data_IF_267880080777
#
_entry.id   IF_267880080777
#
_cell.length_a   1.000
_cell.length_b   1.000
_cell.length_c   1.000
_cell.angle_alpha   90.00
_cell.angle_beta   90.00
_cell.angle_gamma   90.00
#
_symmetry.space_group_name_H-M   'P 1'
#
loop_
_entity.id
_entity.type
_entity.pdbx_description
1 polymer ?
#
# COMPACT_ATOMS: atom_id res chain seq x y z
N UNK A 1 -58.42 37.89 16.37
CA UNK A 1 -57.98 36.01 16.42
C UNK A 1 -56.84 36.25 15.17
N UNK A 2 -56.68 37.48 13.95
CA UNK A 2 -55.82 37.22 12.68
C UNK A 2 -54.46 37.91 13.20
N UNK A 3 -54.04 38.53 14.47
CA UNK A 3 -52.83 39.27 14.83
C UNK A 3 -51.78 38.33 16.01
N UNK A 4 -52.51 37.67 16.56
CA UNK A 4 -52.30 36.67 17.41
C UNK A 4 -51.32 35.32 16.34
N UNK A 5 -52.42 35.22 15.59
CA UNK A 5 -52.21 34.24 14.51
C UNK A 5 -50.67 34.56 13.86
N UNK A 6 -50.13 35.61 13.02
CA UNK A 6 -49.30 36.47 12.64
C UNK A 6 -48.21 36.20 13.53
N UNK A 7 -48.47 36.74 14.51
CA UNK A 7 -47.05 36.77 15.76
C UNK A 7 -46.78 35.61 16.45
N UNK A 8 -47.59 34.17 16.81
CA UNK A 8 -47.11 33.05 16.55
C UNK A 8 -46.21 32.30 15.32
N UNK A 9 -46.89 32.41 13.94
CA UNK A 9 -46.59 31.86 13.06
C UNK A 9 -45.17 32.78 13.03
N UNK A 10 -44.57 33.98 13.45
CA UNK A 10 -43.79 34.99 12.88
C UNK A 10 -42.78 34.21 13.75
N UNK A 11 -42.80 34.13 15.10
CA UNK A 11 -42.21 33.50 16.66
C UNK A 11 -42.10 31.92 15.85
N UNK A 12 -42.71 31.20 15.21
CA UNK A 12 -42.59 29.94 14.83
C UNK A 12 -41.28 29.96 13.70
N UNK A 13 -41.15 30.42 13.11
CA UNK A 13 -40.05 30.72 11.41
C UNK A 13 -39.33 31.85 11.91
N UNK A 14 -39.15 32.52 13.04
CA UNK A 14 -37.57 32.85 13.82
C UNK A 14 -37.06 31.80 14.62
N UNK A 15 -38.07 31.19 15.42
CA UNK A 15 -37.51 30.49 16.35
C UNK A 15 -37.21 29.06 15.54
N UNK A 16 -37.48 28.65 14.17
CA UNK A 16 -36.74 27.57 13.51
C UNK A 16 -35.14 27.83 12.79
N UNK A 17 -34.03 26.82 13.40
CA UNK A 17 -33.05 26.87 12.78
C UNK A 17 -32.98 26.42 11.21
N UNK A 18 -33.52 27.15 10.36
CA UNK A 18 -34.11 26.45 9.35
C UNK A 18 -32.58 26.57 8.28
N UNK A 19 -31.81 27.63 8.52
CA UNK A 19 -30.55 27.87 7.92
C UNK A 19 -29.31 26.62 8.53
N UNK A 20 -29.49 26.48 9.65
CA UNK A 20 -29.03 25.62 10.44
C UNK A 20 -28.94 24.03 10.02
N UNK A 21 -30.72 23.55 9.75
CA UNK A 21 -30.94 21.91 9.88
C UNK A 21 -30.98 22.12 7.91
N UNK A 22 -31.16 22.88 7.14
CA UNK A 22 -30.93 22.25 5.78
C UNK A 22 -29.41 22.45 5.57
N UNK A 23 -28.56 23.83 5.85
CA UNK A 23 -27.52 23.93 5.08
C UNK A 23 -25.91 23.23 5.81
N UNK A 24 -26.19 22.51 6.89
CA UNK A 24 -24.94 21.38 7.41
C UNK A 24 -25.66 20.02 6.63
N UNK A 25 -26.24 19.60 6.32
CA UNK A 25 -26.36 17.94 5.52
C UNK A 25 -26.13 18.51 4.34
N UNK A 26 -26.37 19.57 3.54
CA UNK A 26 -26.35 20.58 1.85
C UNK A 26 -24.57 20.11 2.28
N UNK A 27 -24.38 20.77 2.97
CA UNK A 27 -22.86 20.99 3.09
C UNK A 27 -22.03 19.50 2.83
N UNK A 28 -22.33 18.81 3.58
CA UNK A 28 -22.23 17.04 3.70
C UNK A 28 -22.39 16.48 2.59
N UNK A 29 -23.49 16.70 1.86
CA UNK A 29 -23.84 16.35 0.21
C UNK A 29 -22.95 16.76 -0.55
N UNK A 30 -22.86 17.59 -0.90
CA UNK A 30 -22.00 18.30 -1.75
C UNK A 30 -20.30 18.03 -1.30
N UNK A 31 -20.30 18.15 -0.06
CA UNK A 31 -18.55 17.71 0.27
C UNK A 31 -18.56 15.88 -0.39
N UNK A 32 -19.65 14.60 -0.18
CA UNK A 32 -19.25 13.47 -0.55
C UNK A 32 -19.55 13.41 -1.81
N UNK A 33 -19.80 14.39 -2.55
CA UNK A 33 -20.37 14.18 -4.25
C UNK A 33 -19.05 14.98 -4.40
N UNK A 34 -18.36 16.16 -3.78
CA UNK A 34 -17.02 16.69 -4.40
C UNK A 34 -15.83 15.33 -4.75
N UNK A 35 -16.05 15.03 -3.28
CA UNK A 35 -15.11 13.76 -3.31
C UNK A 35 -15.32 12.88 -4.32
N UNK A 36 -16.34 12.02 -4.72
CA UNK A 36 -16.79 11.03 -5.31
C UNK A 36 -16.18 11.71 -6.94
N UNK A 37 -16.63 12.66 -7.13
CA UNK A 37 -16.70 13.40 -7.96
C UNK A 37 -14.71 13.35 -8.56
N UNK A 38 -13.71 13.31 -7.67
CA UNK A 38 -12.12 13.20 -7.45
C UNK A 38 -11.67 11.97 -7.24
N UNK A 39 -12.91 10.94 -7.55
CA UNK A 39 -12.40 9.57 -7.34
C UNK A 39 -12.49 9.09 -5.71
N UNK A 40 -12.76 9.71 -5.05
CA UNK A 40 -12.84 9.31 -3.57
C UNK A 40 -14.57 8.64 -2.86
N UNK A 41 -15.10 7.63 -2.69
CA UNK A 41 -16.00 7.45 -2.04
C UNK A 41 -15.62 7.43 -0.89
N UNK A 42 -16.99 8.05 -0.55
CA UNK A 42 -17.38 8.56 0.91
C UNK A 42 -18.23 7.90 1.46
N UNK A 43 -18.39 6.84 2.27
CA UNK A 43 -19.39 5.66 2.91
C UNK A 43 -20.14 6.98 3.88
N UNK A 44 -19.94 7.70 4.44
CA UNK A 44 -21.26 8.50 4.77
C UNK A 44 -20.38 9.88 5.71
N UNK A 45 -21.22 10.42 6.27
CA UNK A 45 -21.26 12.17 6.73
C UNK A 45 -19.92 12.06 7.35
N UNK A 46 -20.45 11.29 8.89
CA UNK A 46 -19.34 11.51 9.89
C UNK A 46 -17.70 10.49 9.19
N UNK A 47 -17.64 10.48 7.93
CA UNK A 47 -15.82 9.78 7.96
C UNK A 47 -15.44 11.27 7.63
N UNK A 48 -16.20 12.17 6.86
CA UNK A 48 -15.71 14.06 6.47
C UNK A 48 -15.20 14.37 7.63
N UNK A 49 -16.18 13.92 8.46
CA UNK A 49 -15.87 15.03 9.81
C UNK A 49 -14.50 14.24 10.97
N UNK A 50 -14.25 12.67 10.32
CA UNK A 50 -13.01 12.65 11.69
C UNK A 50 -12.03 12.46 10.44
N UNK A 51 -11.84 12.45 9.19
CA UNK A 51 -10.88 12.82 8.10
C UNK A 51 -10.75 13.83 8.37
N UNK A 52 -11.59 15.58 8.32
CA UNK A 52 -10.88 16.16 8.43
C UNK A 52 -9.86 16.35 9.71
N UNK A 53 -9.80 15.95 11.02
CA UNK A 53 -9.60 15.77 12.12
C UNK A 53 -8.29 15.05 11.92
N UNK A 54 -8.08 14.43 10.70
CA UNK A 54 -6.91 13.40 10.70
C UNK A 54 -5.49 14.11 10.51
N UNK A 55 -4.63 13.33 11.72
CA UNK A 55 -3.22 13.98 11.79
C UNK A 55 -2.01 12.78 12.14
N UNK A 56 -2.61 11.53 12.07
CA UNK A 56 -1.78 10.63 11.44
C UNK A 56 -2.50 9.57 10.73
N UNK A 57 -1.33 9.20 9.61
CA UNK A 57 -1.92 8.45 8.12
C UNK A 57 -0.60 7.21 8.32
N UNK A 58 -1.19 6.34 8.90
CA UNK A 58 -0.25 5.12 8.71
C UNK A 58 -0.83 4.32 7.39
N UNK A 59 0.47 3.77 6.55
CA UNK A 59 0.23 3.16 5.36
C UNK A 59 0.53 1.94 5.83
N UNK A 60 -0.26 0.66 5.31
CA UNK A 60 0.59 -0.50 4.74
C UNK A 60 1.83 -0.25 3.48
N UNK A 61 2.26 -0.99 3.31
CA UNK A 61 4.03 -0.82 2.35
C UNK A 61 2.95 -1.24 0.67
N UNK A 62 2.64 -2.52 0.75
CA UNK A 62 2.72 -3.29 -0.21
C UNK A 62 0.99 -3.46 -1.24
N UNK A 63 1.18 -2.69 -2.38
CA UNK A 63 -0.35 -2.29 -2.51
C UNK A 63 -1.01 -1.28 -2.49
N UNK A 64 -0.58 -0.59 -1.63
CA UNK A 64 -0.80 0.64 -1.07
C UNK A 64 0.35 2.11 -1.68
N UNK A 65 1.42 2.06 -1.13
CA UNK A 65 2.36 2.64 -1.80
C UNK A 65 3.40 2.40 -2.53
N UNK A 66 3.49 0.48 -2.78
CA UNK A 66 3.62 0.15 -4.04
C UNK A 66 2.49 -0.50 -4.59
N UNK A 67 2.78 -0.65 -6.10
CA UNK A 67 2.47 -1.17 -7.13
C UNK A 67 1.76 -2.96 -6.50
N UNK A 68 2.36 -3.62 -5.61
CA UNK A 68 2.86 -4.92 -5.70
C UNK A 68 3.17 -5.94 -6.56
N UNK A 69 3.57 -4.62 -7.63
CA UNK A 69 4.00 -5.93 -9.07
C UNK A 69 5.66 -5.74 -8.79
N UNK A 70 6.45 -7.01 -8.51
CA UNK A 70 7.73 -7.33 -8.53
C UNK A 70 8.61 -6.94 -9.51
N UNK A 71 9.50 -5.98 -9.92
CA UNK A 71 10.63 -5.88 -11.03
C UNK A 71 11.65 -6.24 -10.70
N UNK A 72 12.81 -6.92 -11.88
CA UNK A 72 14.45 -7.13 -11.50
C UNK A 72 15.02 -5.64 -11.26
N UNK A 73 15.04 -4.98 -10.59
CA UNK A 73 15.66 -3.45 -10.08
C UNK A 73 17.26 -3.81 -10.27
N UNK A 74 18.12 -4.85 -10.83
CA UNK A 74 19.53 -4.78 -10.92
C UNK A 74 19.91 -6.73 -11.14
N UNK A 75 20.67 -6.88 -12.05
CA UNK A 75 21.31 -8.54 -12.65
C UNK A 75 22.95 -8.28 -11.90
N UNK A 76 23.43 -9.08 -11.21
CA UNK A 76 24.98 -8.63 -10.31
C UNK A 76 25.70 -10.00 -11.08
N UNK A 77 26.29 -10.40 -11.73
CA UNK A 77 27.16 -11.42 -12.11
C UNK A 77 28.45 -11.37 -11.57
N UNK A 78 29.07 -12.76 -12.21
CA UNK A 78 29.93 -13.78 -11.57
C UNK A 78 30.85 -13.25 -12.54
N UNK A 79 30.72 -14.50 -13.65
CA UNK A 79 31.26 -14.87 -15.11
C UNK A 79 30.32 -14.95 -16.16
N UNK A 80 28.88 -14.86 -15.97
CA UNK A 80 27.62 -14.87 -16.72
C UNK A 80 27.03 -13.63 -17.38
N UNK A 81 27.31 -13.59 -18.28
CA UNK A 81 26.74 -11.68 -19.03
C UNK A 81 25.29 -11.99 -18.17
N UNK A 82 24.42 -10.97 -17.47
CA UNK A 82 23.52 -10.54 -17.47
C UNK A 82 22.31 -11.17 -17.96
N UNK A 83 22.19 -10.81 -19.15
CA UNK A 83 21.41 -11.31 -20.02
C UNK A 83 20.85 -13.00 -19.57
N UNK A 84 22.40 -13.81 -19.91
CA UNK A 84 22.25 -14.89 -19.45
C UNK A 84 21.72 -15.88 -18.12
N UNK A 85 22.38 -14.74 -17.30
CA UNK A 85 21.67 -14.72 -15.61
C UNK A 85 20.67 -14.99 -15.98
N UNK A 86 19.46 -13.81 -16.26
CA UNK A 86 18.06 -13.64 -16.49
C UNK A 86 17.48 -14.83 -17.27
N UNK A 87 17.88 -15.17 -18.03
CA UNK A 87 17.57 -16.39 -19.13
C UNK A 87 17.31 -17.50 -18.02
N UNK A 88 18.44 -18.36 -17.56
CA UNK A 88 18.34 -19.21 -17.14
C UNK A 88 17.10 -18.91 -15.44
N UNK A 89 17.34 -17.82 -15.08
CA UNK A 89 16.73 -17.44 -14.00
C UNK A 89 15.11 -17.70 -14.40
N UNK A 90 14.70 -17.28 -15.48
CA UNK A 90 13.65 -17.28 -16.07
C UNK A 90 13.21 -18.73 -16.34
N UNK A 91 14.04 -19.24 -17.10
CA UNK A 91 13.47 -20.48 -17.71
C UNK A 91 13.43 -21.53 -16.72
N UNK A 92 14.11 -21.48 -15.16
CA UNK A 92 14.19 -22.87 -14.43
C UNK A 92 12.98 -22.07 -13.37
N UNK A 93 12.41 -21.40 -13.11
CA UNK A 93 11.22 -20.78 -12.44
C UNK A 93 9.96 -20.66 -13.58
N UNK A 94 9.94 -21.32 -14.83
CA UNK A 94 9.05 -21.42 -15.72
C UNK A 94 7.75 -21.71 -15.22
N UNK A 95 7.97 -22.75 -14.29
CA UNK A 95 6.63 -23.39 -14.00
C UNK A 95 6.11 -22.37 -12.72
N UNK A 96 6.52 -21.72 -12.00
CA UNK A 96 6.07 -21.33 -10.91
C UNK A 96 5.42 -19.71 -11.06
N UNK A 97 4.16 -20.45 -10.40
CA UNK A 97 2.91 -19.19 -10.11
C UNK A 97 3.51 -17.78 -9.27
N UNK A 98 4.66 -17.58 -8.76
CA UNK A 98 5.04 -16.71 -7.06
C UNK A 98 5.18 -15.73 -8.41
N UNK A 99 5.04 -14.30 -7.16
CA UNK A 99 5.20 -13.00 -8.14
C UNK A 99 6.36 -12.74 -8.19
N UNK A 100 7.59 -13.00 -7.85
CA UNK A 100 9.03 -13.19 -7.92
C UNK A 100 8.91 -13.95 -9.75
N UNK A 101 8.74 -15.23 -9.76
CA UNK A 101 8.97 -15.91 -10.93
C UNK A 101 8.24 -15.33 -12.40
N UNK A 102 7.14 -14.61 -11.64
CA UNK A 102 6.29 -13.88 -13.27
C UNK A 102 7.65 -12.41 -13.05
N UNK A 103 8.07 -12.09 -11.95
CA UNK A 103 8.94 -10.91 -12.49
C UNK A 103 10.46 -11.03 -12.66
N UNK A 104 10.54 -12.40 -13.18
CA UNK A 104 12.18 -13.01 -13.65
C UNK A 104 11.38 -13.08 -15.08
N UNK A 105 10.51 -14.17 -15.53
CA UNK A 105 9.91 -14.36 -16.58
C UNK A 105 9.52 -12.68 -17.26
N UNK A 106 8.95 -11.92 -16.96
CA UNK A 106 8.90 -10.34 -17.51
C UNK A 106 10.06 -9.71 -18.26
N UNK A 107 10.84 -9.92 -16.63
CA UNK A 107 12.36 -9.15 -17.70
C UNK A 107 13.22 -9.87 -18.45
N UNK A 108 12.71 -10.75 -18.44
CA UNK A 108 13.34 -12.02 -19.33
C UNK A 108 12.84 -11.36 -21.13
N UNK A 109 11.50 -11.02 -21.10
CA UNK A 109 10.89 -10.34 -22.49
C UNK A 109 10.96 -11.64 -23.40
N UNK A 110 11.44 -12.47 -23.47
CA UNK A 110 11.32 -13.92 -24.44
C UNK A 110 10.21 -14.27 -24.47
N UNK A 111 10.08 -14.87 -25.05
CA UNK A 111 8.90 -16.63 -25.20
C UNK A 111 9.80 -17.74 -24.27
N UNK A 112 9.44 -18.30 -23.44
CA UNK A 112 10.02 -19.48 -22.15
C UNK A 112 9.50 -20.48 -23.54
N UNK A 113 10.40 -21.12 -23.39
CA UNK A 113 10.57 -22.52 -24.40
C UNK A 113 10.69 -23.58 -22.93
N UNK A 114 9.48 -24.12 -22.66
CA UNK A 114 9.65 -25.42 -21.62
C UNK A 114 10.63 -26.21 -22.35
N UNK A 115 10.59 -26.54 -23.33
CA UNK A 115 11.47 -27.63 -24.10
C UNK A 115 12.64 -27.59 -23.18
N UNK A 116 13.07 -26.90 -23.18
CA UNK A 116 14.60 -26.55 -22.63
C UNK A 116 14.88 -26.93 -21.41
N UNK A 117 13.84 -27.06 -20.45
CA UNK A 117 13.66 -26.91 -19.30
C UNK A 117 13.10 -28.85 -18.44
N UNK A 118 13.98 -29.06 -17.83
CA UNK A 118 13.69 -30.41 -17.27
C UNK A 118 14.03 -30.72 -15.81
N UNK A 119 13.63 -32.01 -15.18
CA UNK A 119 13.84 -32.10 -13.86
C UNK A 119 13.59 -30.94 -12.93
N UNK A 120 12.66 -29.85 -13.45
CA UNK A 120 12.17 -28.72 -12.11
C UNK A 120 11.96 -29.59 -10.67
N UNK A 121 12.55 -28.96 -9.92
CA UNK A 121 12.15 -29.04 -8.37
C UNK A 121 11.99 -28.23 -7.89
N UNK A 122 11.09 -28.07 -7.29
CA UNK A 122 10.79 -26.74 -6.12
C UNK A 122 11.24 -27.19 -4.86
N UNK A 123 11.89 -26.21 -4.30
CA UNK A 123 12.14 -26.47 -2.93
C UNK A 123 11.37 -25.69 -1.63
N UNK A 124 10.42 -26.27 -1.24
CA UNK A 124 9.54 -24.39 -0.79
C UNK A 124 9.83 -24.50 0.37
N UNK A 125 9.94 -22.72 0.03
CA UNK A 125 10.98 -21.72 0.81
C UNK A 125 12.10 -21.85 0.38
N UNK A 126 12.63 -21.86 0.27
CA UNK A 126 13.86 -21.83 -0.56
C UNK A 126 14.34 -21.49 -1.87
N UNK A 127 13.22 -21.65 -3.22
CA UNK A 127 13.94 -21.89 -4.14
C UNK A 127 13.20 -22.90 -5.26
N UNK A 128 14.01 -23.12 -6.49
CA UNK A 128 14.08 -23.89 -7.52
C UNK A 128 15.36 -24.64 -8.09
N UNK A 129 15.37 -25.79 -8.10
CA UNK A 129 16.69 -26.32 -8.97
C UNK A 129 16.00 -27.01 -10.34
N UNK A 130 16.58 -26.68 -11.45
CA UNK A 130 16.57 -27.28 -12.78
C UNK A 130 17.61 -27.75 -13.80
N UNK A 131 17.21 -28.31 -14.50
CA UNK A 131 18.15 -28.47 -15.77
C UNK A 131 17.68 -27.66 -16.89
N UNK A 132 18.63 -26.67 -17.52
CA UNK A 132 18.11 -26.11 -18.68
C UNK A 132 18.97 -26.08 -19.44
N UNK A 133 18.66 -26.83 -20.65
CA UNK A 133 19.26 -27.57 -21.82
C UNK A 133 20.53 -28.20 -21.62
N UNK A 134 20.27 -29.03 -20.18
CA UNK A 134 20.81 -30.18 -19.58
C UNK A 134 21.93 -29.51 -18.71
N UNK A 135 22.27 -28.16 -18.30
CA UNK A 135 22.70 -27.73 -17.02
C UNK A 135 22.50 -27.34 -16.00
N UNK A 136 22.59 -27.87 -14.69
CA UNK A 136 22.32 -27.11 -13.85
C UNK A 136 21.99 -26.57 -13.46
N UNK A 137 20.88 -26.09 -12.73
CA UNK A 137 20.79 -24.19 -12.42
C UNK A 137 19.82 -24.57 -10.83
N UNK A 138 20.38 -23.32 -10.44
CA UNK A 138 19.60 -23.16 -9.00
C UNK A 138 19.54 -21.48 -9.07
N UNK A 139 18.01 -21.16 -8.48
CA UNK A 139 17.49 -20.03 -8.40
C UNK A 139 16.89 -19.91 -6.81
N UNK A 140 17.03 -18.85 -5.80
CA UNK A 140 16.91 -19.11 -4.34
C UNK A 140 17.88 -18.34 -3.73
N UNK A 141 16.88 -18.64 -2.49
CA UNK A 141 17.61 -17.45 -1.67
C UNK A 141 18.60 -17.85 -0.81
N UNK A 142 19.86 -17.57 0.29
CA UNK A 142 20.66 -17.75 0.63
C UNK A 142 20.80 -19.26 1.46
N UNK A 143 19.60 -19.57 2.16
CA UNK A 143 19.31 -20.98 2.55
C UNK A 143 19.46 -21.99 1.23
N UNK A 144 18.89 -21.90 0.15
CA UNK A 144 19.18 -22.81 -1.12
C UNK A 144 20.54 -22.92 -1.44
N UNK A 145 21.51 -22.28 -1.42
CA UNK A 145 22.85 -22.03 -1.60
C UNK A 145 23.54 -22.96 -0.68
N UNK A 146 23.26 -22.66 0.52
CA UNK A 146 23.94 -23.28 2.00
C UNK A 146 23.25 -24.96 1.83
N UNK A 147 22.35 -25.32 1.32
CA UNK A 147 21.88 -26.89 1.20
C UNK A 147 22.45 -27.13 0.28
N UNK A 148 22.92 -26.19 -0.89
CA UNK A 148 23.82 -26.85 -2.10
C UNK A 148 25.42 -27.00 -2.04
N UNK A 149 25.98 -26.42 -0.78
CA UNK A 149 26.73 -26.25 -0.55
C UNK A 149 27.81 -24.96 -1.26
N UNK A 150 27.29 -24.20 -1.64
CA UNK A 150 27.56 -23.05 -2.50
C UNK A 150 28.02 -21.75 -2.02
N UNK A 151 29.20 -21.51 -2.27
CA UNK A 151 29.54 -20.69 -1.42
C UNK A 151 29.19 -18.98 -1.91
N UNK A 152 27.88 -18.47 -1.80
CA UNK A 152 27.47 -17.18 -2.21
C UNK A 152 27.75 -16.05 -1.21
N UNK A 153 28.03 -14.44 -2.61
CA UNK A 153 28.16 -13.33 -2.25
C UNK A 153 26.84 -12.77 -1.67
N UNK A 154 27.19 -12.45 -0.26
CA UNK A 154 26.00 -11.24 0.58
C UNK A 154 26.17 -10.18 -0.45
N UNK A 155 24.27 -9.64 -0.62
CA UNK A 155 24.14 -8.06 -1.43
C UNK A 155 23.46 -7.62 -0.23
N UNK A 156 24.40 -6.29 -0.88
CA UNK A 156 23.74 -5.27 0.57
C UNK A 156 22.70 -4.47 -0.34
N UNK A 157 22.19 -4.80 -1.64
CA UNK A 157 21.33 -3.65 -1.95
C UNK A 157 20.22 -4.25 -1.36
N UNK A 158 18.90 -2.92 -1.47
CA UNK A 158 17.54 -3.50 -0.97
C UNK A 158 16.39 -4.02 -2.27
N UNK A 159 16.26 -4.90 -1.83
CA UNK A 159 15.16 -5.72 -1.75
C UNK A 159 15.56 -7.16 -1.86
N UNK A 160 14.86 -8.20 -2.55
CA UNK A 160 14.47 -9.92 -2.29
C UNK A 160 15.84 -9.55 -3.27
N UNK A 161 16.70 -11.02 -2.87
CA UNK A 161 17.96 -11.30 -3.60
C UNK A 161 17.59 -12.93 -3.87
N UNK A 162 17.26 -13.14 -5.24
CA UNK A 162 17.37 -14.40 -6.21
C UNK A 162 19.09 -14.73 -6.43
N UNK A 163 19.64 -15.75 -5.72
CA UNK A 163 21.19 -16.04 -5.56
C UNK A 163 20.64 -17.41 -6.95
N UNK A 164 21.79 -17.35 -8.02
CA UNK A 164 21.66 -18.22 -8.96
C UNK A 164 22.57 -18.25 -8.75
N UNK A 165 22.91 -20.25 -8.89
CA UNK A 165 23.58 -21.05 -9.61
C UNK A 165 23.92 -22.27 -10.69
N UNK A 166 25.00 -22.22 -11.69
CA UNK A 166 25.00 -23.06 -12.37
C UNK A 166 25.89 -23.86 -12.65
N UNK A 167 25.65 -24.71 -12.94
CA UNK A 167 27.06 -25.69 -12.59
C UNK A 167 27.59 -26.53 -12.18
N UNK A 168 26.87 -25.98 -10.47
CA UNK A 168 27.26 -26.22 -8.97
C UNK A 168 28.15 -25.20 -8.79
N UNK A 169 28.18 -23.80 -9.49
CA UNK A 169 29.01 -23.05 -9.24
C UNK A 169 28.01 -21.66 -9.21
N UNK A 170 28.21 -20.60 -7.47
CA UNK A 170 27.84 -19.27 -8.02
C UNK A 170 28.39 -18.60 -9.16
N UNK A 171 26.57 -18.33 -9.79
CA UNK A 171 26.76 -17.61 -10.84
C UNK A 171 26.38 -15.71 -10.98
N UNK A 172 25.83 -15.82 -9.62
CA UNK A 172 25.45 -14.39 -8.98
C UNK A 172 24.19 -14.07 -8.84
N UNK A 173 23.64 -12.85 -8.44
CA UNK A 173 22.42 -13.05 -8.09
C UNK A 173 21.72 -11.79 -8.58
N UNK A 174 19.78 -11.82 -8.80
CA UNK A 174 19.27 -10.83 -9.34
C UNK A 174 18.37 -10.31 -8.30
N UNK A 175 18.36 -8.95 -8.38
CA UNK A 175 17.79 -7.98 -7.21
C UNK A 175 16.33 -7.75 -7.89
N UNK A 176 15.48 -8.03 -6.94
CA UNK A 176 13.94 -7.68 -7.35
C UNK A 176 13.25 -6.97 -6.42
N UNK A 177 12.69 -6.02 -6.44
CA UNK A 177 12.29 -4.94 -5.72
C UNK A 177 10.59 -4.62 -6.03
N UNK A 178 9.79 -4.28 -5.11
CA UNK A 178 8.24 -3.79 -5.14
C UNK A 178 8.58 -2.21 -5.83
N UNK A 179 8.12 -2.14 -7.07
CA UNK A 179 8.08 -0.29 -7.29
C UNK A 179 6.84 0.51 -6.50
N UNK A 180 7.41 1.47 -6.17
CA UNK A 180 6.82 2.53 -5.59
C UNK A 180 5.82 3.05 -6.66
N UNK A 181 4.68 3.02 -6.40
CA UNK A 181 3.67 4.35 -7.35
C UNK A 181 3.98 5.50 -7.52
N UNK A 182 3.35 6.07 -8.86
CA UNK A 182 4.49 7.35 -9.41
C UNK A 182 4.34 8.38 -8.17
N UNK A 183 3.00 8.56 -7.47
CA UNK A 183 2.62 9.52 -6.57
C UNK A 183 2.93 9.67 -5.27
N UNK A 184 3.02 8.29 -4.80
CA UNK A 184 3.67 7.93 -3.53
C UNK A 184 4.18 9.11 -2.63
N UNK A 185 5.28 9.67 -3.21
CA UNK A 185 6.49 10.40 -2.88
C UNK A 185 5.62 12.17 -2.80
N UNK A 186 4.99 12.59 -3.69
CA UNK A 186 3.80 13.42 -3.50
C UNK A 186 3.07 13.21 -2.75
N UNK A 187 2.45 12.29 -2.45
CA UNK A 187 1.07 12.17 -1.80
C UNK A 187 1.52 12.65 -0.03
N UNK A 188 3.11 12.12 0.21
CA UNK A 188 3.34 11.98 1.54
C UNK A 188 3.52 13.88 1.40
N UNK A 189 4.30 14.04 0.97
CA UNK A 189 4.66 15.41 0.59
C UNK A 189 3.21 16.89 0.73
N UNK A 190 2.40 16.42 0.14
CA UNK A 190 1.00 17.16 0.23
C UNK A 190 -0.11 16.86 1.29
N UNK A 191 0.21 15.63 2.32
CA UNK A 191 -0.26 15.00 3.40
C UNK A 191 0.50 16.31 4.42
N UNK A 192 1.70 16.26 4.18
CA UNK A 192 2.38 17.11 5.46
C UNK A 192 1.84 18.71 5.20
N UNK A 193 1.93 18.93 3.65
CA UNK A 193 0.82 20.43 3.46
C UNK A 193 -0.44 20.80 3.83
N UNK A 194 -1.03 19.46 4.12
CA UNK A 194 -2.75 19.53 4.77
C UNK A 194 -2.70 19.40 6.17
N UNK A 195 -0.93 19.65 6.59
CA UNK A 195 -1.21 19.26 8.45
C UNK A 195 -1.42 17.99 9.23
N UNK A 196 -0.77 16.94 8.66
CA UNK A 196 -0.71 15.74 8.81
C UNK A 196 0.11 15.87 9.80
N UNK A 197 0.62 15.40 11.14
CA UNK A 197 1.48 15.49 11.65
C UNK A 197 2.04 14.74 11.40
N UNK A 198 2.37 13.34 11.15
CA UNK A 198 2.90 11.86 11.56
C UNK A 198 2.59 11.12 10.11
N UNK A 199 3.41 10.74 9.02
CA UNK A 199 3.31 9.37 8.27
C UNK A 199 4.16 8.49 8.96
N UNK A 200 3.34 7.49 8.73
CA UNK A 200 3.83 5.88 9.47
C UNK A 200 3.66 4.88 8.13
N UNK A 201 4.74 4.07 8.41
CA UNK A 201 4.72 2.71 7.07
C UNK A 201 4.59 1.93 8.22
N UNK A 202 3.60 0.71 8.31
CA UNK A 202 3.59 -0.47 8.46
C UNK A 202 3.78 -1.78 6.92
N UNK A 203 5.12 -2.77 7.52
CA UNK A 203 5.19 -3.60 6.57
C UNK A 203 6.12 -5.53 7.04
N UNK A 204 5.66 -5.85 6.44
CA UNK A 204 5.98 -7.38 6.66
C UNK A 204 7.42 -7.80 6.63
N UNK A 205 8.11 -6.40 5.84
CA UNK A 205 9.36 -6.68 5.22
C UNK A 205 10.50 -6.52 5.68
N UNK A 206 11.83 -6.97 5.84
CA UNK A 206 12.83 -6.54 6.61
C UNK A 206 13.29 -5.53 6.85
N UNK A 207 13.67 -5.07 7.71
CA UNK A 207 14.13 -3.48 8.24
C UNK A 207 15.27 -2.77 6.96
N UNK A 208 16.00 -3.43 7.09
CA UNK A 208 16.74 -2.69 5.63
C UNK A 208 16.19 -1.83 4.53
N UNK A 209 14.83 -3.18 3.90
CA UNK A 209 13.91 -2.85 2.62
C UNK A 209 12.87 -1.11 3.27
N UNK A 210 12.59 -1.69 4.86
CA UNK A 210 11.48 -0.74 5.18
C UNK A 210 11.67 0.75 5.52
N UNK A 211 13.10 0.86 6.07
CA UNK A 211 13.96 1.93 6.52
C UNK A 211 13.87 2.90 4.82
N UNK A 212 14.66 1.87 3.91
CA UNK A 212 14.75 2.57 2.70
C UNK A 212 13.80 3.03 1.86
N UNK A 213 12.50 2.56 1.66
CA UNK A 213 11.30 2.51 0.76
C UNK A 213 10.70 4.00 2.28
N UNK A 214 11.35 4.14 3.20
CA UNK A 214 10.74 5.11 4.00
C UNK A 214 11.01 6.64 3.65
N UNK A 215 12.52 5.92 4.07
CA UNK A 215 13.42 7.11 3.27
C UNK A 215 13.40 7.81 2.08
N UNK A 216 12.81 7.26 1.12
CA UNK A 216 12.81 7.27 -0.61
C UNK A 216 11.68 8.13 -0.32
N UNK A 217 10.26 7.78 0.24
CA UNK A 217 9.20 8.79 -0.03
C UNK A 217 8.75 9.58 1.06
N UNK A 218 9.86 9.72 2.17
CA UNK A 218 10.04 10.69 3.45
C UNK A 218 8.95 10.37 4.28
N UNK A 219 8.76 9.08 4.67
CA UNK A 219 7.63 8.96 5.75
C UNK A 219 8.76 9.12 6.76
N UNK A 220 7.86 9.73 8.36
CA UNK A 220 8.52 9.66 9.12
C UNK A 220 8.70 8.74 9.81
N UNK A 221 8.20 7.27 10.29
CA UNK A 221 8.37 6.42 11.07
C UNK A 221 8.27 4.76 10.30
N UNK A 222 8.51 4.26 10.49
CA UNK A 222 8.53 2.84 9.65
C UNK A 222 8.54 1.77 11.19
N UNK A 223 8.10 1.27 10.68
CA UNK A 223 7.72 -0.19 11.62
C UNK A 223 7.89 -1.73 10.77
N UNK A 224 8.83 -2.34 10.88
CA UNK A 224 9.06 -3.87 9.98
C UNK A 224 8.98 -4.68 10.65
N UNK A 225 9.13 -6.08 9.78
CA UNK A 225 8.95 -7.33 10.33
C UNK A 225 7.54 -7.53 10.74
N UNK A 226 6.63 -7.13 10.95
CA UNK A 226 5.53 -7.24 11.21
C UNK A 226 4.56 -8.38 10.98
N UNK A 227 4.03 -9.27 11.62
CA UNK A 227 3.12 -10.26 11.11
C UNK A 227 1.84 -9.25 11.37
N UNK A 228 0.61 -10.17 10.46
CA UNK A 228 -0.95 -9.37 10.35
C UNK A 228 -1.23 -9.13 11.77
N UNK A 229 -1.17 -9.73 12.84
CA UNK A 229 -1.27 -9.00 14.03
C UNK A 229 -0.88 -8.27 15.00
N UNK A 230 0.30 -8.01 14.26
CA UNK A 230 1.28 -7.08 14.93
C UNK A 230 0.90 -5.80 14.54
N UNK A 231 0.41 -5.62 13.22
CA UNK A 231 0.16 -4.57 12.58
C UNK A 231 -1.34 -3.99 13.48
N UNK A 232 -2.15 -4.30 13.55
CA UNK A 232 -3.70 -4.20 14.64
C UNK A 232 -2.96 -3.80 15.83
N UNK A 233 -1.73 -4.45 16.84
CA UNK A 233 -1.59 -4.01 17.76
C UNK A 233 -0.83 -3.06 17.82
N UNK A 234 -0.09 -2.77 16.80
CA UNK A 234 0.68 -1.15 16.37
C UNK A 234 -0.35 -0.03 16.10
N UNK A 235 -1.15 -0.27 15.46
CA UNK A 235 -2.34 0.87 15.15
C UNK A 235 -2.90 0.97 16.76
N UNK A 236 -3.51 0.16 17.50
CA UNK A 236 -4.21 0.20 18.73
C UNK A 236 -3.16 1.26 19.76
N UNK A 237 -1.75 1.02 19.69
CA UNK A 237 -0.53 1.59 20.51
C UNK A 237 -0.41 3.17 20.18
N UNK A 238 -0.28 3.06 18.80
CA UNK A 238 -0.72 4.53 17.77
C UNK A 238 -2.13 5.51 18.34
N UNK A 239 -3.09 4.51 18.31
CA UNK A 239 -4.58 5.06 18.85
C UNK A 239 -4.37 5.98 20.29
N UNK A 240 -3.90 5.03 21.07
CA UNK A 240 -3.28 5.26 22.61
C UNK A 240 -2.53 6.59 22.85
N UNK A 241 -1.91 6.63 22.02
CA UNK A 241 -0.96 7.57 22.10
C UNK A 241 -1.29 8.65 21.93
N UNK A 242 -2.28 9.08 20.62
CA UNK A 242 -2.29 10.31 20.33
C UNK A 242 -3.22 11.37 21.10
N UNK A 243 -3.65 12.21 21.02
CA UNK A 243 -5.10 13.68 21.48
C UNK A 243 -6.36 12.49 20.80
N UNK A 244 -7.88 12.78 21.88
CA UNK A 244 -8.60 12.36 21.38
C UNK A 244 -9.00 13.11 20.05
N UNK A 245 -8.61 14.38 20.68
CA UNK A 245 -8.90 15.77 19.06
C UNK A 245 -8.37 15.09 17.88
N UNK A 246 -7.13 14.11 17.62
CA UNK A 246 -6.67 13.86 16.46
C UNK A 246 -7.28 12.38 16.41
N UNK A 247 -7.33 12.30 14.65
CA UNK A 247 -7.99 11.27 14.35
C UNK A 247 -6.60 10.47 13.61
N UNK A 248 -6.90 9.22 13.19
CA UNK A 248 -5.63 8.41 12.76
C UNK A 248 -6.46 7.60 11.58
N UNK A 249 -5.95 7.62 10.19
CA UNK A 249 -6.48 6.99 9.34
C UNK A 249 -5.20 5.99 9.04
N UNK A 250 -5.79 4.86 9.01
CA UNK A 250 -4.82 3.89 8.12
C UNK A 250 -5.82 3.61 6.79
N UNK A 251 -4.44 3.05 5.71
CA UNK A 251 -4.45 3.19 4.29
C UNK A 251 -3.80 1.37 4.04
N UNK A 252 -4.64 0.54 3.27
CA UNK A 252 -4.14 -0.71 2.65
C UNK A 252 -5.15 -1.31 1.84
N UNK A 253 -4.95 -2.09 1.39
CA UNK A 253 -5.00 -2.50 -0.22
C UNK A 253 -5.92 -4.02 0.17
N UNK A 254 -5.43 -4.91 0.85
CA UNK A 254 -5.28 -6.55 1.27
C UNK A 254 -6.69 -6.79 2.22
N UNK A 255 -7.11 -8.19 1.95
CA UNK A 255 -7.61 -8.62 2.95
C UNK A 255 -6.91 -9.02 3.90
N UNK A 256 -5.86 -8.92 4.35
CA UNK A 256 -5.11 -9.34 6.03
C UNK A 256 -5.23 -7.57 6.49
N UNK A 257 -5.25 -6.25 5.51
CA UNK A 257 -5.43 -4.84 6.45
C UNK A 257 -6.90 -4.84 6.81
N UNK A 258 -7.99 -5.94 6.31
CA UNK A 258 -9.34 -5.27 7.07
C UNK A 258 -9.64 -5.48 8.57
N UNK A 259 -9.00 -6.12 9.38
CA UNK A 259 -9.12 -5.94 10.42
C UNK A 259 -8.42 -4.17 11.61
N UNK A 260 -7.40 -4.04 10.56
CA UNK A 260 -6.59 -2.64 10.92
C UNK A 260 -7.25 -1.64 10.49
N UNK A 261 -7.85 -1.68 9.07
CA UNK A 261 -9.11 -0.67 8.36
C UNK A 261 -9.95 -0.07 9.35
N UNK A 262 -10.74 -1.34 9.98
CA UNK A 262 -11.64 -1.21 10.99
C UNK A 262 -11.58 -1.01 12.70
N UNK A 263 -10.58 -0.93 12.54
CA UNK A 263 -9.54 -0.63 13.58
C UNK A 263 -9.04 0.65 14.30
N UNK A 264 -8.63 1.83 13.10
CA UNK A 264 -8.48 2.76 12.53
C UNK A 264 -9.25 3.20 12.99
N UNK A 265 -9.51 4.70 13.36
CA UNK A 265 -10.52 5.82 13.44
C UNK A 265 -11.13 6.15 12.10
N UNK A 266 -10.41 6.15 11.53
CA UNK A 266 -10.66 5.99 9.47
C UNK A 266 -9.92 5.00 8.50
N UNK A 267 -10.35 4.14 8.19
CA UNK A 267 -9.81 3.08 7.18
C UNK A 267 -10.10 3.63 5.74
N UNK A 268 -9.48 3.79 5.13
CA UNK A 268 -9.18 4.14 3.95
C UNK A 268 -8.59 2.89 2.99
N UNK A 269 -9.36 2.61 2.02
CA UNK A 269 -8.67 0.82 0.98
C UNK A 269 -8.59 1.84 -0.71
N UNK A 270 -7.77 1.62 -0.96
CA UNK A 270 -7.12 1.51 -2.57
C UNK A 270 -8.36 0.37 -3.47
N UNK A 271 -8.80 1.26 -4.20
CA UNK A 271 -10.01 0.57 -4.41
C UNK A 271 -9.69 -0.20 -6.03
N UNK A 272 -9.16 0.03 -6.90
CA UNK A 272 -8.64 -1.04 -8.21
C UNK A 272 -8.12 -2.14 -7.82
N UNK A 273 -6.85 -2.29 -6.99
CA UNK A 273 -6.19 -3.53 -6.50
C UNK A 273 -7.08 -4.22 -5.52
N UNK A 274 -7.68 -3.66 -4.68
CA UNK A 274 -8.11 -3.80 -3.09
C UNK A 274 -9.03 -5.00 -3.40
N UNK A 275 -8.52 -6.03 -2.22
CA UNK A 275 -10.19 -6.89 -2.31
C UNK A 275 -11.02 -6.42 -1.46
N UNK A 276 -12.14 -7.41 -1.81
CA UNK A 276 -13.32 -7.04 -1.58
C UNK A 276 -13.89 -6.69 0.10
N UNK A 277 -13.02 -7.43 0.83
CA UNK A 277 -12.97 -7.42 2.34
C UNK A 277 -12.28 -6.26 2.54
N UNK A 278 -11.16 -5.66 1.75
CA UNK A 278 -10.56 -4.28 2.41
C UNK A 278 -11.48 -3.51 1.66
N UNK A 279 -12.54 -3.36 1.09
CA UNK A 279 -13.13 -2.60 0.32
C UNK A 279 -14.27 -2.35 1.73
N UNK A 280 -14.77 -3.69 2.00
CA UNK A 280 -15.82 -3.18 2.47
C UNK A 280 -15.93 -3.12 4.04
N UNK A 281 -14.31 -2.94 4.25
CA UNK A 281 -14.17 -3.04 6.04
C UNK A 281 -13.58 -1.08 6.30
N UNK A 282 -13.12 -1.24 4.86
CA UNK A 282 -12.84 0.40 4.89
C UNK A 282 -14.13 1.45 4.71
N UNK A 283 -14.04 2.82 5.33
CA UNK A 283 -14.86 3.93 5.17
C UNK A 283 -14.65 4.66 4.37
N UNK A 284 -13.35 5.08 3.56
CA UNK A 284 -13.05 5.59 2.24
C UNK A 284 -12.70 4.21 1.38
N UNK A 285 -13.17 4.98 -0.13
CA UNK A 285 -12.32 4.12 -0.71
C UNK A 285 -11.67 5.04 -1.96
N UNK A 286 -10.83 4.58 -2.23
CA UNK A 286 -9.86 5.41 -3.47
C UNK A 286 -9.65 4.86 -4.72
N UNK A 287 -10.77 5.23 -6.02
CA UNK A 287 -11.01 4.19 -6.57
C UNK A 287 -10.35 4.13 -8.01
N UNK A 288 -9.00 5.01 -8.25
CA UNK A 288 -8.22 4.76 -9.19
C UNK A 288 -6.64 4.52 -8.45
N UNK A 289 -6.68 4.05 -7.04
CA UNK A 289 -5.45 3.36 -6.82
C UNK A 289 -4.41 4.73 -6.66
N UNK A 290 -4.50 5.39 -6.41
CA UNK A 290 -3.54 6.92 -6.30
C UNK A 290 -3.25 7.19 -4.96
N UNK A 291 -2.38 7.37 -4.17
CA UNK A 291 -1.98 7.91 -3.02
C UNK A 291 -2.12 9.49 -2.51
N UNK A 292 -2.19 10.06 -4.08
CA UNK A 292 -2.31 11.63 -3.89
C UNK A 292 -3.82 12.22 -3.37
N UNK A 293 -4.92 10.99 -3.81
CA UNK A 293 -6.01 11.27 -3.70
C UNK A 293 -6.35 10.93 -1.86
N UNK A 294 -5.62 10.79 -0.93
CA UNK A 294 -5.33 11.13 0.41
C UNK A 294 -5.54 12.28 0.66
N UNK A 295 -4.51 12.82 0.26
CA UNK A 295 -4.68 14.81 0.40
C UNK A 295 -5.64 15.32 -0.26
N UNK A 296 -6.63 14.75 -1.25
CA UNK A 296 -7.71 15.49 -2.06
C UNK A 296 -8.51 15.37 -0.66
N UNK A 297 -8.47 13.95 -0.51
CA UNK A 297 -9.99 13.46 0.55
C UNK A 297 -10.01 14.64 1.46
N UNK A 298 -8.35 14.56 2.44
CA UNK A 298 -8.53 15.41 3.84
C UNK A 298 -8.89 17.08 3.19
N UNK A 299 -8.53 17.49 2.36
CA UNK A 299 -8.50 18.87 2.23
C UNK A 299 -10.18 18.83 1.60
N UNK A 300 -10.38 18.21 0.72
CA UNK A 300 -12.40 17.98 0.32
C UNK A 300 -13.10 18.13 1.88
N UNK A 301 -12.39 17.37 2.93
CA UNK A 301 -13.13 16.98 4.22
C UNK A 301 -13.08 18.29 5.28
N UNK A 302 -11.72 18.83 5.17
CA UNK A 302 -11.71 20.32 5.85
C UNK A 302 -12.39 21.23 5.13
N UNK A 303 -12.81 21.54 3.91
CA UNK A 303 -13.55 22.73 3.16
C UNK A 303 -14.89 22.38 3.67
N UNK A 304 -15.15 20.93 3.46
CA UNK A 304 -16.37 20.87 3.89
C UNK A 304 -16.82 21.56 5.31
N UNK A 305 -16.36 20.90 6.61
CA UNK A 305 -16.32 21.21 7.91
C UNK A 305 -16.15 23.15 7.78
N UNK A 306 -15.29 23.84 7.41
CA UNK A 306 -14.98 25.18 7.65
C UNK A 306 -15.75 25.71 6.93
N UNK A 307 -16.96 25.39 5.64
CA UNK A 307 -18.28 25.69 5.20
C UNK A 307 -19.51 25.42 5.75
N UNK A 308 -19.40 24.47 6.56
CA UNK A 308 -20.75 24.02 7.94
C UNK A 308 -20.20 24.65 8.52
N UNK A 309 -19.06 25.46 9.78
CA UNK A 309 -18.90 26.13 10.29
C UNK A 309 -19.45 27.28 10.45
N UNK A 310 -18.71 28.16 9.03
CA UNK A 310 -19.35 29.44 8.34
C UNK A 310 -20.68 29.68 8.67
N UNK A 311 -21.58 29.29 8.43
CA UNK A 311 -23.08 29.17 8.23
C UNK A 311 -23.88 28.84 9.79
N UNK A 312 -23.05 28.18 10.95
CA UNK A 312 -23.02 28.53 12.29
C UNK A 312 -23.11 29.72 12.91
#
# INVERSE_FOLDING_TARGET
>A
GSEMCIRDRTFLVISCPCALVISIPLSFFAGIGGASKAGVLVKGANYLETLSQTKYVVFDKTGTMTQGVFEVSGVHHNELEDAKLLEYAALAECSSSHPISKSLQKAYGKNIDRGRVTEIEEISGNGVTAKVDGIAVAAGNEKLMEKLGIAYRSCSHVGTVVHMAVDGRYAGHILISDTVKPHAKQAIKELKKCGVKKTIMLTGDRKNVADYVAKDLGIQEVYSELLPGDKVNKVEELLDRKSEKEKLAFVGDGINDAPVLSRADIGIAMGAMGSDAAIEAADIVLMDDDPLKIATAIHIARKCMHLSLIHI
#
